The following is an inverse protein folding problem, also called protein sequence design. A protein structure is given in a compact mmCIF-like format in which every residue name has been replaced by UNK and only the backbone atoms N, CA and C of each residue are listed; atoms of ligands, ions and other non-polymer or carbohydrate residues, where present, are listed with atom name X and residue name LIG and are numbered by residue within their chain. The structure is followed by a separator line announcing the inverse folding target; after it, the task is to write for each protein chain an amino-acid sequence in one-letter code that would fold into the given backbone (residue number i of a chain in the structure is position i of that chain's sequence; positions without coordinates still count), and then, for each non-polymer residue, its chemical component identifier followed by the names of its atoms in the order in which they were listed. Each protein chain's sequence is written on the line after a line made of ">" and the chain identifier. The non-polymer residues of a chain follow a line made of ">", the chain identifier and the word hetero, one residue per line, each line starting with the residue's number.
data_IF_887955536768
#
_entry.id   IF_887955536768
#
_cell.length_a   1.000
_cell.length_b   1.000
_cell.length_c   1.000
_cell.angle_alpha   90.00
_cell.angle_beta   90.00
_cell.angle_gamma   90.00
#
_symmetry.space_group_name_H-M   'P 1'
#
loop_
_entity.id
_entity.type
_entity.pdbx_description
1 polymer ?
#
# COMPACT_ATOMS: atom_id res chain seq x y z
N UNK A 1 3.09 4.55 -0.64
CA UNK A 1 1.23 3.94 -0.49
C UNK A 1 0.66 3.81 -1.35
N UNK A 2 1.21 4.35 -2.46
CA UNK A 2 0.11 4.54 -3.53
C UNK A 2 -0.40 2.53 -4.32
N UNK A 3 0.77 1.85 -4.42
CA UNK A 3 0.96 0.39 -4.11
C UNK A 3 -0.34 0.21 -3.86
N UNK A 4 -0.03 -0.01 -2.25
CA UNK A 4 -1.35 -0.28 -1.52
C UNK A 4 -2.74 0.06 -1.86
N UNK A 5 -2.94 0.92 -1.44
CA UNK A 5 -4.02 1.47 -1.83
C UNK A 5 -4.83 0.80 -2.65
N UNK A 6 -3.73 1.22 -4.21
CA UNK A 6 -4.35 0.28 -4.89
C UNK A 6 -4.67 -0.97 -5.00
N UNK A 7 -3.72 -1.82 -4.55
CA UNK A 7 -4.33 -3.33 -4.17
C UNK A 7 -5.68 -3.81 -2.96
N UNK A 8 -5.74 -2.55 -2.48
CA UNK A 8 -6.72 -2.85 -1.36
C UNK A 8 -8.26 -2.83 -1.91
N UNK A 9 -8.23 -1.12 -3.31
CA UNK A 9 -9.29 -1.44 -3.52
C UNK A 9 -9.75 -1.96 -4.62
N UNK A 10 -8.82 -3.00 -4.99
CA UNK A 10 -9.02 -3.90 -5.96
C UNK A 10 -9.78 -4.90 -5.02
N UNK A 11 -10.17 -4.85 -4.23
CA UNK A 11 -9.99 -6.06 -3.21
C UNK A 11 -12.20 -6.00 -2.92
N UNK A 12 -12.90 -5.18 -3.04
CA UNK A 12 -14.09 -5.11 -3.12
C UNK A 12 -14.60 -5.65 -4.97
N UNK A 13 -13.61 -5.43 -5.39
CA UNK A 13 -13.68 -5.77 -7.19
C UNK A 13 -13.52 -7.44 -7.17
N UNK A 14 -12.41 -7.85 -6.49
CA UNK A 14 -12.40 -9.19 -6.34
C UNK A 14 -13.25 -10.19 -5.11
N UNK A 15 -14.41 -9.50 -4.87
CA UNK A 15 -15.54 -10.08 -4.47
C UNK A 15 -16.38 -10.44 -4.94
N UNK A 16 -16.76 -9.39 -6.03
CA UNK A 16 -18.11 -9.90 -7.57
C UNK A 16 -17.91 -10.96 -7.62
N UNK A 17 -18.83 -11.61 -8.11
CA UNK A 17 -19.27 -12.85 -8.74
C UNK A 17 -19.10 -12.49 -10.12
N UNK A 18 -17.99 -13.86 -10.57
CA UNK A 18 -18.00 -13.70 -12.04
C UNK A 18 -18.46 -13.60 -13.10
N UNK A 19 -19.50 -13.93 -12.85
CA UNK A 19 -21.01 -13.61 -13.56
C UNK A 19 -22.01 -12.03 -13.79
N UNK A 20 -21.07 -11.68 -12.72
CA UNK A 20 -21.79 -10.17 -12.19
C UNK A 20 -21.41 -8.57 -12.65
N UNK A 21 -19.51 -9.67 -12.52
CA UNK A 21 -18.74 -8.08 -12.81
C UNK A 21 -19.22 -7.52 -14.29
N UNK A 22 -19.87 -7.45 -14.96
CA UNK A 22 -20.38 -6.95 -16.41
C UNK A 22 -21.20 -6.10 -15.91
N UNK A 23 -22.21 -6.48 -14.98
CA UNK A 23 -23.61 -6.07 -15.13
C UNK A 23 -23.86 -5.19 -13.64
N UNK A 24 -23.10 -6.23 -12.59
CA UNK A 24 -23.25 -5.33 -11.34
C UNK A 24 -23.47 -3.50 -11.34
N UNK A 25 -24.24 -3.14 -10.83
CA UNK A 25 -24.26 -1.37 -10.53
C UNK A 25 -23.34 -0.97 -9.53
N UNK A 26 -22.65 0.30 -9.99
CA UNK A 26 -21.31 0.70 -9.02
C UNK A 26 -21.34 0.88 -7.51
N UNK A 27 -23.01 0.84 -7.23
CA UNK A 27 -23.35 1.58 -5.94
C UNK A 27 -23.82 -0.28 -4.85
N UNK A 28 -23.86 -1.00 -5.73
CA UNK A 28 -23.68 -2.43 -4.89
C UNK A 28 -22.47 -3.04 -4.96
N UNK A 29 -21.39 -2.39 -5.81
CA UNK A 29 -20.06 -2.97 -4.87
C UNK A 29 -19.71 -2.36 -3.65
N UNK A 30 -19.18 -2.87 -2.78
CA UNK A 30 -18.76 -2.84 -1.29
C UNK A 30 -17.92 -1.60 -1.06
N UNK A 31 -17.64 -0.80 0.03
CA UNK A 31 -16.93 -0.15 0.29
C UNK A 31 -15.52 -1.06 0.68
N UNK A 32 -14.35 -0.23 0.43
CA UNK A 32 -12.89 -0.68 1.05
C UNK A 32 -13.14 -0.51 2.51
N UNK A 33 -12.74 -1.34 3.13
CA UNK A 33 -12.21 -1.80 4.54
C UNK A 33 -11.04 -2.13 4.80
N UNK A 34 -10.95 -1.80 6.43
CA UNK A 34 -10.38 -2.11 7.20
C UNK A 34 -8.77 -3.48 6.83
N UNK A 35 -9.73 -5.07 6.06
CA UNK A 35 -9.94 -5.92 5.72
C UNK A 35 -8.82 -6.02 4.16
N UNK A 36 -9.06 -5.08 3.23
CA UNK A 36 -8.71 -5.15 2.46
C UNK A 36 -7.33 -4.85 2.41
N UNK A 37 -6.93 -3.80 3.11
CA UNK A 37 -5.86 -3.50 3.52
C UNK A 37 -4.68 -4.38 4.06
N UNK A 38 -5.14 -5.58 5.09
CA UNK A 38 -4.75 -6.60 5.72
C UNK A 38 -4.33 -7.78 4.65
N UNK A 39 -5.00 -7.54 3.58
CA UNK A 39 -4.96 -8.83 2.58
C UNK A 39 -3.67 -7.63 0.91
N UNK A 40 -3.89 -6.38 0.91
CA UNK A 40 -3.01 -6.29 -0.15
C UNK A 40 -1.87 -5.78 1.10
N UNK A 41 -1.81 -5.79 2.13
CA UNK A 41 -0.03 -5.68 2.65
C UNK A 41 0.38 -7.47 2.81
N UNK A 42 -0.29 -8.56 2.36
CA UNK A 42 -0.01 -9.28 1.77
C UNK A 42 0.98 -9.78 0.53
N UNK A 43 0.19 -8.71 -0.45
CA UNK A 43 0.78 -8.87 -1.86
C UNK A 43 2.23 -7.74 -2.01
N UNK A 44 1.60 -6.66 -1.32
CA UNK A 44 2.80 -5.10 -1.44
C UNK A 44 3.72 -5.53 -0.67
N UNK A 45 4.74 -5.41 -1.00
CA UNK A 45 6.01 -5.23 -0.30
C UNK A 45 6.45 -4.02 0.04
N UNK A 46 7.14 -3.64 0.89
CA UNK A 46 8.39 -2.66 1.02
C UNK A 46 9.26 -2.90 -0.48
N UNK A 47 9.17 -1.00 -0.98
CA UNK A 47 10.40 -1.31 -1.93
C UNK A 47 11.82 -0.95 -1.75
N UNK A 48 11.66 -0.87 -0.37
CA UNK A 48 13.00 -0.55 0.36
C UNK A 48 13.68 -1.20 1.47
N UNK A 49 14.53 -2.34 1.46
CA UNK A 49 14.62 -2.79 2.59
C UNK A 49 15.80 -2.06 3.81
N UNK A 50 16.07 -2.76 4.84
CA UNK A 50 16.59 -1.65 6.01
C UNK A 50 18.04 -1.08 5.70
N UNK A 51 18.50 -1.89 4.98
CA UNK A 51 20.35 -1.95 4.89
C UNK A 51 20.21 -0.99 4.24
N UNK A 52 19.46 -0.16 3.10
CA UNK A 52 19.40 0.70 2.41
C UNK A 52 19.11 1.61 2.87
N UNK A 53 18.21 2.12 4.29
CA UNK A 53 17.59 2.87 4.66
C UNK A 53 18.81 2.87 6.03
N UNK A 54 19.87 2.50 6.49
CA UNK A 54 21.09 2.35 6.74
C UNK A 54 21.91 3.60 6.19
N UNK A 55 21.84 3.08 4.84
CA UNK A 55 22.93 3.85 4.10
C UNK A 55 22.81 5.02 3.56
N UNK A 56 21.15 5.50 3.35
CA UNK A 56 20.75 6.89 3.47
C UNK A 56 20.84 7.87 4.98
N UNK A 57 21.25 7.17 6.19
CA UNK A 57 20.78 7.35 7.21
C UNK A 57 22.70 7.87 7.41
N UNK A 58 23.67 7.18 7.12
CA UNK A 58 25.28 7.32 7.11
C UNK A 58 25.40 8.39 6.05
N UNK A 59 24.56 8.68 5.13
CA UNK A 59 24.83 9.73 4.04
C UNK A 59 24.64 11.07 4.83
N UNK A 60 23.28 11.07 5.32
CA UNK A 60 22.14 12.03 5.33
C UNK A 60 23.88 12.74 6.71
N UNK A 61 23.99 11.53 7.49
CA UNK A 61 24.61 12.34 8.54
C UNK A 61 25.92 12.78 8.15
N UNK A 62 26.65 12.43 7.36
CA UNK A 62 27.96 13.17 6.87
C UNK A 62 27.47 14.35 6.01
N UNK A 63 26.78 14.23 5.04
CA UNK A 63 26.42 15.01 3.95
C UNK A 63 25.13 16.10 4.56
N UNK A 64 24.71 15.58 5.20
CA UNK A 64 22.97 16.16 5.03
C UNK A 64 22.81 17.42 5.92
N UNK A 65 21.37 18.26 5.62
CA UNK A 65 21.06 19.26 6.65
C UNK A 65 20.46 19.59 7.48
N UNK A 66 19.47 18.03 7.56
CA UNK A 66 18.76 18.08 8.85
C UNK A 66 19.01 16.70 9.59
N UNK A 67 18.73 16.49 10.93
CA UNK A 67 19.08 15.18 11.88
C UNK A 67 18.05 15.12 11.64
N UNK A 68 17.90 13.34 11.86
CA UNK A 68 16.79 12.40 12.36
C UNK A 68 16.31 12.75 13.35
N UNK A 69 16.76 12.90 14.50
CA UNK A 69 16.49 12.90 15.62
C UNK A 69 15.34 13.60 16.61
N UNK A 70 14.86 14.50 15.19
CA UNK A 70 13.60 14.85 15.56
C UNK A 70 12.48 15.03 15.29
N UNK A 71 11.95 13.78 15.39
CA UNK A 71 10.70 13.01 14.89
C UNK A 71 10.24 12.03 16.53
#
# INVERSE_FOLDING_TARGET
>A
MSNLCKEAALGPVRDIHFEDIETINVNDVRPINIDDFKRALKQVRPSVDSSSLDAYRQWNQKFGSWEINNL
#
